data_IF_159316684829
#
_entry.id   IF_159316684829
#
_cell.length_a   1.000
_cell.length_b   1.000
_cell.length_c   1.000
_cell.angle_alpha   90.00
_cell.angle_beta   90.00
_cell.angle_gamma   90.00
#
_symmetry.space_group_name_H-M   'P 1'
#
loop_
_entity.id
_entity.type
_entity.pdbx_description
1 polymer ?
#
# COMPACT_ATOMS: atom_id res chain seq x y z
N UNK A 1 -18.96 4.01 -1.19
CA UNK A 1 -17.57 3.55 -0.85
C UNK A 1 -16.62 3.03 -1.96
N UNK A 2 -15.62 3.52 -2.22
CA UNK A 2 -14.78 2.92 -3.62
C UNK A 2 -13.80 1.69 -2.83
N UNK A 3 -13.52 0.21 -3.57
CA UNK A 3 -12.77 -0.37 -3.03
C UNK A 3 -11.63 -0.44 -3.66
N UNK A 4 -10.30 -1.04 -3.13
CA UNK A 4 -9.20 -0.50 -3.47
C UNK A 4 -8.18 -2.13 -2.74
N UNK A 5 -7.67 -2.39 -3.76
CA UNK A 5 -6.49 -3.88 -3.55
C UNK A 5 -5.38 -3.14 -2.96
N UNK A 6 -4.45 -3.97 -2.56
CA UNK A 6 -3.08 -3.67 -1.97
C UNK A 6 -1.95 -3.50 -3.49
N UNK A 7 -2.45 -3.89 -4.72
CA UNK A 7 -1.59 -3.53 -6.05
C UNK A 7 -2.27 -2.09 -6.61
N UNK A 8 -3.52 -2.10 -6.45
CA UNK A 8 -4.24 -0.42 -6.90
C UNK A 8 -3.01 0.77 -6.00
N UNK A 9 -3.71 0.48 -4.87
CA UNK A 9 -2.90 1.61 -3.45
C UNK A 9 -1.55 1.20 -3.59
N UNK A 10 -0.96 0.67 -3.99
CA UNK A 10 0.75 0.28 -4.01
C UNK A 10 1.19 1.52 -5.66
N UNK A 11 0.30 1.17 -6.36
CA UNK A 11 0.42 1.39 -8.29
C UNK A 11 -0.02 3.28 -7.85
N UNK A 12 -1.01 3.71 -7.17
CA UNK A 12 -1.32 4.77 -7.22
C UNK A 12 -0.46 5.82 -6.37
N UNK A 13 -0.06 5.55 -5.52
CA UNK A 13 0.52 6.48 -3.82
C UNK A 13 1.85 5.91 -4.23
N UNK A 14 2.47 4.75 -4.71
CA UNK A 14 3.89 4.24 -4.69
C UNK A 14 4.55 4.38 -6.25
N UNK A 15 4.26 4.95 -7.04
CA UNK A 15 4.53 5.44 -8.63
C UNK A 15 5.67 6.43 -8.33
N UNK A 16 6.84 5.49 -8.07
CA UNK A 16 8.28 6.22 -8.25
C UNK A 16 8.92 4.73 -9.09
N UNK A 17 9.46 5.16 -10.05
CA UNK A 17 10.45 4.48 -10.97
C UNK A 17 10.84 3.11 -9.90
N UNK A 18 11.38 1.84 -10.91
CA UNK A 18 12.01 0.46 -10.67
C UNK A 18 12.71 0.66 -9.44
N UNK A 19 13.47 1.50 -9.12
CA UNK A 19 14.79 1.88 -8.53
C UNK A 19 14.29 2.81 -7.28
N UNK A 20 13.06 3.54 -7.07
CA UNK A 20 12.93 4.59 -6.01
C UNK A 20 11.58 4.73 -5.11
N UNK A 21 11.42 3.41 -5.33
CA UNK A 21 10.21 2.89 -4.21
C UNK A 21 10.90 3.13 -2.60
N UNK A 22 11.90 3.91 -2.29
CA UNK A 22 12.32 3.92 -1.00
C UNK A 22 11.84 5.48 -0.49
N UNK A 23 11.22 6.42 -1.71
CA UNK A 23 11.43 7.70 -1.35
C UNK A 23 9.79 8.48 -0.89
N UNK A 24 9.35 7.33 -0.94
CA UNK A 24 7.57 7.52 -0.22
C UNK A 24 7.74 7.05 1.03
N UNK A 25 7.92 8.31 2.06
CA UNK A 25 7.55 8.40 3.36
C UNK A 25 6.56 7.85 3.74
N UNK A 26 6.25 7.32 5.09
CA UNK A 26 5.60 6.73 5.83
C UNK A 26 4.01 7.74 5.99
N UNK A 27 4.82 8.92 6.36
CA UNK A 27 3.60 10.03 6.36
C UNK A 27 3.46 10.44 5.22
N UNK A 28 3.79 10.36 3.95
CA UNK A 28 2.92 10.96 2.88
C UNK A 28 2.03 10.27 2.52
N UNK A 29 2.16 8.81 2.28
CA UNK A 29 1.33 7.23 2.20
C UNK A 29 0.15 7.42 2.68
N UNK A 30 0.22 7.87 4.25
CA UNK A 30 -0.35 7.94 5.56
C UNK A 30 -1.70 8.98 5.18
N UNK A 31 -0.87 10.54 4.84
CA UNK A 31 -1.64 11.63 4.79
C UNK A 31 -2.65 11.00 3.65
N UNK A 32 -2.35 10.62 2.63
CA UNK A 32 -2.81 10.43 0.72
C UNK A 32 -3.71 9.39 0.85
N UNK A 33 -3.60 8.43 1.97
CA UNK A 33 -5.02 7.40 2.03
C UNK A 33 -6.22 8.03 3.38
N UNK A 34 -5.67 8.55 3.92
CA UNK A 34 -6.39 9.60 5.34
C UNK A 34 -7.43 10.43 4.41
N UNK A 35 -6.88 11.08 3.14
CA UNK A 35 -8.27 11.73 2.41
C UNK A 35 -9.09 10.77 1.50
N UNK A 36 -8.50 9.81 1.53
CA UNK A 36 -9.63 8.69 1.08
C UNK A 36 -10.68 8.24 1.80
N UNK A 37 -10.49 8.50 3.20
CA UNK A 37 -11.42 7.63 4.48
C UNK A 37 -12.80 8.10 4.00
N UNK A 38 -13.95 7.51 4.09
CA UNK A 38 -13.93 6.22 4.07
C UNK A 38 -13.87 5.18 3.40
N UNK A 39 -13.30 4.22 3.07
CA UNK A 39 -12.84 3.45 1.89
C UNK A 39 -13.25 1.57 2.31
N UNK A 40 -13.30 1.22 1.10
CA UNK A 40 -13.11 -0.50 1.53
C UNK A 40 -11.67 -0.84 0.81
N UNK A 41 -10.98 -1.84 1.63
CA UNK A 41 -9.50 -2.01 1.56
C UNK A 41 -9.96 -3.99 1.63
N UNK A 42 -9.25 -4.71 0.47
CA UNK A 42 -8.80 -5.52 0.27
C UNK A 42 -7.40 -6.10 0.80
N UNK A 43 -7.29 -6.82 1.46
CA UNK A 43 -6.26 -7.51 2.63
C UNK A 43 -5.46 -8.66 1.71
N UNK A 44 -4.36 -8.96 2.45
CA UNK A 44 -3.50 -9.82 1.43
C UNK A 44 -4.34 -11.42 1.88
N UNK A 45 -5.27 -11.65 2.35
CA UNK A 45 -6.42 -12.76 2.78
C UNK A 45 -7.39 -12.68 1.70
N UNK A 46 -7.53 -11.42 0.76
CA UNK A 46 -8.42 -11.25 0.27
C UNK A 46 -10.00 -11.00 0.78
N UNK A 47 -9.96 -10.45 2.17
CA UNK A 47 -10.73 -10.20 3.31
C UNK A 47 -11.34 -8.77 2.69
N UNK A 48 -12.22 -8.45 2.84
CA UNK A 48 -12.97 -6.76 2.31
C UNK A 48 -12.93 -6.08 3.70
N UNK A 49 -11.93 -5.32 3.86
CA UNK A 49 -11.83 -4.21 5.36
C UNK A 49 -12.28 -2.79 5.29
N UNK A 50 -13.37 -2.50 6.04
CA UNK A 50 -13.86 -1.25 6.01
C UNK A 50 -12.79 -0.08 6.82
N UNK A 51 -12.49 0.78 6.12
CA UNK A 51 -11.19 1.76 6.56
C UNK A 51 -11.82 2.80 6.82
N UNK A 52 -12.34 3.13 8.24
CA UNK A 52 -12.62 4.02 8.81
C UNK A 52 -12.31 4.94 10.16
N UNK A 53 -11.19 4.16 10.22
CA UNK A 53 -10.34 4.73 11.81
C UNK A 53 -8.59 5.22 11.11
N UNK A 54 -7.90 5.68 12.11
CA UNK A 54 -6.53 5.82 12.16
C UNK A 54 -5.74 4.33 12.18
N UNK A 55 -6.51 3.62 12.83
CA UNK A 55 -5.95 2.38 13.25
C UNK A 55 -5.94 0.93 11.91
N UNK A 56 -7.62 1.59 11.37
CA UNK A 56 -7.37 0.87 10.03
C UNK A 56 -6.22 1.58 8.93
N UNK A 57 -5.92 2.49 8.69
CA UNK A 57 -5.21 2.97 7.86
C UNK A 57 -4.28 2.52 8.61
N UNK A 58 -3.25 2.49 9.68
CA UNK A 58 -2.03 2.24 10.10
C UNK A 58 -1.79 -0.28 9.42
N UNK A 59 -3.08 -0.54 9.26
CA UNK A 59 -3.11 -1.60 9.17
C UNK A 59 -2.65 -1.45 7.36
N UNK A 60 -3.49 -1.04 6.47
CA UNK A 60 -3.32 -0.84 5.05
C UNK A 60 -1.92 0.06 5.02
N UNK A 61 -1.38 1.12 5.48
CA UNK A 61 0.03 1.55 5.10
C UNK A 61 1.23 -0.09 5.61
N UNK A 62 0.96 -0.19 6.39
CA UNK A 62 1.72 -1.54 6.82
C UNK A 62 1.85 -2.69 5.76
N UNK A 63 0.61 -3.13 5.04
CA UNK A 63 0.63 -4.20 4.10
C UNK A 63 1.18 -3.86 3.07
N UNK A 64 0.58 -2.21 2.46
CA UNK A 64 1.70 -1.85 1.05
C UNK A 64 2.85 -1.51 1.09
N UNK A 65 3.48 -1.25 2.21
CA UNK A 65 4.72 -1.61 2.40
C UNK A 65 5.45 -2.84 2.52
N UNK A 66 4.98 -3.54 3.21
CA UNK A 66 5.74 -5.26 3.45
C UNK A 66 5.09 -5.66 1.82
N UNK A 67 4.61 -5.06 1.08
CA UNK A 67 4.10 -5.66 -0.49
C UNK A 67 5.08 -5.63 -1.19
N UNK A 68 5.64 -3.99 -1.20
CA UNK A 68 6.25 -3.07 -1.85
C UNK A 68 7.88 -3.63 -1.59
N UNK A 69 8.27 -4.18 -0.51
CA UNK A 69 9.19 -5.08 -0.11
C UNK A 69 9.51 -6.04 -0.60
N UNK A 70 8.54 -7.01 -0.27
CA UNK A 70 8.37 -8.43 -1.00
C UNK A 70 8.40 -8.52 -2.58
N UNK A 71 7.77 -7.44 -3.35
CA UNK A 71 8.64 -7.40 -4.74
C UNK A 71 9.56 -7.13 -5.36
N UNK A 72 10.50 -5.85 -4.27
CA UNK A 72 11.53 -5.68 -4.39
C UNK A 72 12.58 -7.12 -3.83
N UNK A 73 12.38 -7.68 -3.16
CA UNK A 73 13.52 -8.90 -3.18
C UNK A 73 13.19 -10.18 -4.39
N UNK A 74 12.12 -10.07 -4.68
CA UNK A 74 11.96 -11.00 -6.15
C UNK A 74 12.09 -10.54 -7.36
N UNK A 75 11.96 -8.97 -7.74
CA UNK A 75 13.42 -8.79 -8.38
C UNK A 75 14.50 -8.93 -8.52
N UNK A 76 15.15 -8.52 -7.50
CA UNK A 76 16.51 -8.73 -7.24
C UNK A 76 17.15 -10.27 -7.32
N UNK A 77 16.55 -11.43 -6.87
CA UNK A 77 16.93 -12.85 -6.52
C UNK A 77 16.64 -12.86 -8.26
N UNK A 78 15.58 -12.67 -8.97
CA UNK A 78 15.44 -13.08 -10.50
C UNK A 78 16.69 -12.37 -11.40
N UNK A 79 17.71 -11.61 -10.68
CA UNK A 79 18.69 -11.01 -11.57
C UNK A 79 20.08 -11.21 -11.24
N UNK A 80 20.12 -12.72 -9.90
CA UNK A 80 21.08 -13.41 -9.55
C UNK A 80 21.45 -14.46 -9.96
#
# INVERSE_FOLDING_TARGET
MKTYTIEELASRYCRVHRDLLPYVTWRQLYSSLAELMPFKYVDSKREIIEVCSTADLNKVVRDIIYFIRLRKSQIRSRKS
#
